data_IF_582723820865
#
_entry.id   IF_582723820865
#
_cell.length_a   1.000
_cell.length_b   1.000
_cell.length_c   1.000
_cell.angle_alpha   90.00
_cell.angle_beta   90.00
_cell.angle_gamma   90.00
#
_symmetry.space_group_name_H-M   'P 1'
#
loop_
_entity.id
_entity.type
_entity.pdbx_description
1 polymer ?
#
# COMPACT_ATOMS: atom_id res chain seq x y z
N UNK A 1 -23.18 -21.46 28.36
CA UNK A 1 -21.81 -20.93 27.24
C UNK A 1 -21.95 -19.25 27.27
N UNK A 2 -21.04 -19.42 27.91
CA UNK A 2 -20.60 -17.47 27.68
C UNK A 2 -20.00 -17.26 26.21
N UNK A 3 -20.25 -16.58 25.57
CA UNK A 3 -19.57 -16.17 24.50
C UNK A 3 -17.99 -15.66 24.33
N UNK A 4 -17.16 -16.56 23.96
CA UNK A 4 -16.06 -16.31 24.20
C UNK A 4 -15.37 -15.18 23.13
N UNK A 5 -15.76 -13.98 23.72
CA UNK A 5 -14.92 -12.28 23.58
C UNK A 5 -14.02 -12.74 23.32
N UNK A 6 -13.39 -13.01 22.20
CA UNK A 6 -12.16 -13.41 21.92
C UNK A 6 -11.54 -11.63 21.68
N UNK A 7 -11.03 -11.41 22.94
CA UNK A 7 -9.71 -10.31 23.04
C UNK A 7 -9.20 -10.45 21.68
N UNK A 8 -9.08 -10.04 20.36
CA UNK A 8 -8.70 -9.52 19.43
C UNK A 8 -7.75 -8.68 19.67
N UNK A 9 -5.99 -9.14 20.14
CA UNK A 9 -5.54 -8.19 21.19
C UNK A 9 -5.03 -7.25 19.55
N UNK A 10 -5.18 -5.88 20.25
CA UNK A 10 -5.08 -4.93 19.00
C UNK A 10 -4.05 -4.86 18.85
N UNK A 11 -2.70 -5.51 19.39
CA UNK A 11 -1.64 -5.71 18.72
C UNK A 11 -1.45 -6.31 17.40
N UNK A 12 -1.97 -7.50 17.63
CA UNK A 12 -2.13 -8.68 16.30
C UNK A 12 -2.84 -7.20 15.30
N UNK A 13 -4.08 -7.12 15.57
CA UNK A 13 -4.19 -6.07 14.13
C UNK A 13 -3.41 -4.91 13.54
N UNK A 14 -2.52 -4.43 14.55
CA UNK A 14 -1.83 -3.11 14.16
C UNK A 14 -1.05 -3.64 13.37
N UNK A 15 -0.03 -4.65 13.87
CA UNK A 15 1.28 -5.79 13.57
C UNK A 15 0.56 -6.16 11.79
N UNK A 16 -0.08 -7.21 11.66
CA UNK A 16 -1.05 -6.86 10.40
C UNK A 16 -1.01 -5.58 9.25
N UNK A 17 -1.84 -4.60 10.14
CA UNK A 17 -2.13 -3.23 9.33
C UNK A 17 -1.02 -2.94 8.73
N UNK A 18 0.34 -2.72 9.46
CA UNK A 18 1.91 -2.19 9.81
C UNK A 18 2.14 -2.85 8.23
N UNK A 19 1.87 -4.34 8.55
CA UNK A 19 2.03 -5.59 7.35
C UNK A 19 2.14 -5.15 6.12
N UNK A 20 0.94 -4.88 6.02
CA UNK A 20 0.19 -4.76 4.86
C UNK A 20 0.25 -3.27 4.14
N UNK A 21 0.43 -2.30 5.01
CA UNK A 21 1.32 -0.89 4.91
C UNK A 21 2.27 -1.39 4.05
N UNK A 22 3.47 -2.07 4.68
CA UNK A 22 4.63 -1.88 4.03
C UNK A 22 4.83 -2.49 2.40
N UNK A 23 3.80 -3.74 2.40
CA UNK A 23 3.54 -4.65 1.64
C UNK A 23 3.42 -4.07 0.41
N UNK A 24 2.04 -3.44 0.61
CA UNK A 24 1.52 -2.37 -0.73
C UNK A 24 2.63 -1.31 -1.23
N UNK A 25 3.23 -0.55 -0.22
CA UNK A 25 4.29 0.70 -0.57
C UNK A 25 5.30 -0.22 -0.98
N UNK A 26 5.76 -1.18 -0.85
CA UNK A 26 6.80 -2.24 -1.56
C UNK A 26 6.36 -3.11 -2.58
N UNK A 27 5.10 -2.98 -2.83
CA UNK A 27 4.40 -3.28 -4.43
C UNK A 27 4.04 -2.25 -5.26
N UNK A 28 3.80 -1.22 -4.97
CA UNK A 28 3.88 0.11 -5.56
C UNK A 28 4.97 0.06 -6.52
N UNK A 29 6.25 0.29 -5.23
CA UNK A 29 7.63 0.69 -5.44
C UNK A 29 8.19 -0.42 -6.83
N UNK A 30 8.07 -1.85 -6.61
CA UNK A 30 8.07 -2.51 -7.76
C UNK A 30 7.47 -2.57 -9.15
N UNK A 31 6.07 -2.06 -9.26
CA UNK A 31 5.16 -1.98 -10.04
C UNK A 31 6.23 -0.49 -11.13
N UNK A 32 6.60 0.54 -10.54
CA UNK A 32 7.17 1.85 -10.60
C UNK A 32 8.28 1.35 -11.12
N UNK A 33 9.11 0.73 -10.48
CA UNK A 33 11.09 0.56 -10.71
C UNK A 33 10.91 -0.66 -11.89
N UNK A 34 10.02 -1.03 -12.03
CA UNK A 34 9.72 -2.51 -13.32
C UNK A 34 9.17 -2.19 -14.57
N UNK A 35 8.43 -0.60 -14.23
CA UNK A 35 8.03 -0.13 -15.49
C UNK A 35 6.72 -0.59 -15.30
N UNK A 36 6.12 -1.73 -14.96
CA UNK A 36 5.04 -2.32 -15.33
C UNK A 36 4.67 -3.50 -14.32
N UNK A 37 3.60 -4.69 -15.14
CA UNK A 37 3.66 -5.93 -13.72
C UNK A 37 3.66 -7.04 -14.80
N UNK A 38 4.01 -7.92 -14.55
CA UNK A 38 3.96 -9.54 -15.24
C UNK A 38 2.67 -10.22 -14.59
N UNK A 39 1.59 -10.03 -15.16
CA UNK A 39 0.20 -10.65 -15.11
C UNK A 39 0.00 -12.01 -15.94
N UNK A 40 -0.16 -13.75 -15.19
CA UNK A 40 -0.18 -14.54 -15.29
C UNK A 40 -1.57 -14.82 -15.36
N UNK A 41 -1.70 -14.95 -17.12
CA UNK A 41 -3.08 -15.56 -16.84
C UNK A 41 -3.92 -17.08 -16.53
N UNK A 42 -4.85 -17.41 -16.38
CA UNK A 42 -5.37 -18.81 -16.04
C UNK A 42 -4.81 -20.11 -17.17
N UNK A 43 -4.54 -19.46 -17.78
CA UNK A 43 -3.71 -20.25 -19.10
C UNK A 43 -2.37 -20.71 -18.60
N UNK A 44 -1.76 -19.67 -17.74
CA UNK A 44 -0.29 -20.28 -17.83
C UNK A 44 0.20 -18.79 -18.41
N UNK A 45 0.15 -18.05 -19.43
CA UNK A 45 0.55 -17.28 -20.48
C UNK A 45 0.89 -16.12 -19.73
N UNK A 46 1.74 -15.61 -19.44
CA UNK A 46 2.89 -14.05 -18.76
C UNK A 46 2.45 -12.86 -19.82
N UNK A 47 1.39 -12.26 -19.40
CA UNK A 47 1.59 -10.94 -20.52
C UNK A 47 1.67 -9.45 -19.46
N UNK A 48 2.65 -8.79 -20.02
CA UNK A 48 3.47 -7.95 -19.37
C UNK A 48 2.48 -6.25 -19.52
N UNK A 49 1.76 -5.73 -18.43
CA UNK A 49 1.32 -4.88 -18.37
C UNK A 49 2.16 -3.29 -18.20
N UNK A 50 2.30 -2.47 -19.13
CA UNK A 50 3.54 -1.34 -19.43
C UNK A 50 2.72 0.01 -19.39
N UNK A 51 3.68 0.72 -19.14
CA UNK A 51 3.21 2.33 -19.63
C UNK A 51 2.29 2.74 -18.34
N UNK A 52 1.19 3.43 -18.97
CA UNK A 52 -0.10 3.90 -18.28
C UNK A 52 -0.71 2.62 -17.21
N UNK A 53 -1.02 1.87 -17.53
CA UNK A 53 -1.20 0.60 -16.87
C UNK A 53 -0.50 0.50 -15.95
N UNK A 54 0.84 0.55 -15.96
CA UNK A 54 1.70 -0.07 -14.99
C UNK A 54 1.64 0.76 -13.90
N UNK A 55 1.52 2.07 -14.45
CA UNK A 55 1.69 3.27 -13.16
C UNK A 55 0.01 3.56 -12.81
N UNK A 56 -0.82 2.64 -13.57
CA UNK A 56 -2.04 3.30 -12.67
C UNK A 56 -1.88 1.98 -11.56
N UNK A 57 -1.59 0.56 -11.82
CA UNK A 57 -1.58 -0.16 -10.62
C UNK A 57 -0.52 0.21 -9.67
N UNK A 58 0.58 0.47 -9.80
CA UNK A 58 1.41 1.22 -8.53
C UNK A 58 0.68 2.26 -8.38
N UNK A 59 0.00 3.32 -8.64
CA UNK A 59 -0.65 4.45 -7.95
C UNK A 59 -1.60 3.75 -7.22
N UNK A 60 -2.74 2.55 -7.32
CA UNK A 60 -3.45 2.14 -6.60
C UNK A 60 -2.71 1.51 -5.47
N UNK A 61 -2.00 0.76 -5.66
CA UNK A 61 -1.28 0.48 -4.73
C UNK A 61 -0.89 1.83 -3.26
N UNK A 62 -0.41 2.70 -3.48
CA UNK A 62 0.26 3.58 -3.21
C UNK A 62 -0.84 3.72 -2.04
N UNK A 63 -2.11 4.28 -2.96
CA UNK A 63 -3.27 4.56 -2.22
C UNK A 63 -3.89 4.01 -1.60
N UNK A 64 -3.91 2.08 -1.66
CA UNK A 64 -3.88 1.07 -0.76
C UNK A 64 -3.44 1.27 0.35
N UNK A 65 -1.99 1.79 0.57
CA UNK A 65 -0.81 1.75 1.46
C UNK A 65 -1.55 3.09 2.07
N UNK A 66 -1.75 3.86 1.79
CA UNK A 66 -2.22 5.11 2.41
C UNK A 66 -3.73 5.13 3.33
N UNK A 67 -4.40 4.24 2.66
CA UNK A 67 -5.72 3.88 3.26
C UNK A 67 -5.27 3.47 4.82
N UNK A 68 -4.44 2.56 4.65
CA UNK A 68 -3.98 1.17 5.71
C UNK A 68 -3.23 1.48 6.51
N UNK A 69 -2.13 3.05 6.61
CA UNK A 69 -1.54 3.75 6.98
C UNK A 69 -2.42 4.91 8.19
N UNK A 70 -3.34 5.42 7.32
CA UNK A 70 -3.82 6.29 8.28
C UNK A 70 -4.74 5.24 9.24
N UNK A 71 -5.65 3.56 8.67
CA UNK A 71 -5.90 3.12 9.92
C UNK A 71 -5.32 2.84 10.97
N UNK A 72 -4.08 2.61 10.90
CA UNK A 72 -2.92 2.45 11.61
C UNK A 72 -2.49 3.23 12.87
N UNK A 73 -2.75 4.84 12.13
CA UNK A 73 -2.18 5.81 12.73
C UNK A 73 -3.87 5.97 13.76
N UNK A 74 -4.77 5.99 13.53
CA UNK A 74 -5.91 6.27 14.15
C UNK A 74 -6.09 5.15 15.26
N UNK A 75 -5.16 3.95 15.03
CA UNK A 75 -4.90 2.90 16.25
C UNK A 75 -4.59 3.84 17.09
N UNK A 76 -3.35 4.47 16.97
CA UNK A 76 -2.58 5.34 18.24
C UNK A 76 -3.24 6.47 18.49
N UNK A 77 -4.20 7.18 17.62
CA UNK A 77 -4.79 8.14 18.21
C UNK A 77 -3.63 9.30 17.61
N UNK A 78 -3.01 9.09 16.51
CA UNK A 78 -2.48 10.27 15.86
C UNK A 78 -3.30 11.20 14.96
N UNK A 79 -2.79 12.41 15.74
CA UNK A 79 -3.20 14.08 15.41
C UNK A 79 -3.39 13.92 14.01
N UNK A 80 -4.21 15.15 13.52
CA UNK A 80 -4.31 15.43 12.36
C UNK A 80 -3.12 15.60 11.49
N UNK A 81 -1.99 15.97 12.04
CA UNK A 81 -0.45 16.24 11.64
C UNK A 81 0.14 14.70 11.42
N UNK A 82 -0.62 13.80 12.24
CA UNK A 82 0.33 11.95 12.02
C UNK A 82 -0.60 12.11 10.69
N UNK A 83 -1.52 12.23 10.09
CA UNK A 83 -2.11 11.42 9.02
C UNK A 83 -1.62 13.03 7.62
N UNK A 84 -1.20 13.77 7.83
CA UNK A 84 -0.57 14.26 6.83
C UNK A 84 0.79 14.22 6.73
N UNK A 85 1.48 13.53 7.66
CA UNK A 85 3.04 12.78 7.61
C UNK A 85 2.80 11.75 7.13
N UNK A 86 2.08 10.92 7.14
CA UNK A 86 1.92 9.80 6.49
C UNK A 86 1.81 9.66 4.55
N UNK A 87 0.38 11.03 4.44
CA UNK A 87 0.41 10.88 2.98
C UNK A 87 1.22 11.49 2.57
N UNK A 88 1.93 12.51 3.04
CA UNK A 88 3.32 13.11 2.64
C UNK A 88 4.32 11.79 2.20
N UNK A 89 4.94 11.23 3.22
CA UNK A 89 5.59 10.02 3.28
C UNK A 89 5.62 9.18 2.16
N UNK A 90 4.02 8.51 2.21
CA UNK A 90 3.45 7.45 0.82
C UNK A 90 3.31 8.24 -0.27
N UNK A 91 2.79 9.40 -0.25
CA UNK A 91 2.85 9.81 -1.96
C UNK A 91 3.90 10.66 -2.59
N UNK A 92 4.75 11.09 -1.69
CA UNK A 92 5.92 12.40 -2.12
C UNK A 92 7.28 11.42 -3.07
N UNK A 93 7.42 9.94 -2.42
CA UNK A 93 8.55 9.40 -3.00
C UNK A 93 7.90 9.02 -4.76
N UNK A 94 6.88 8.33 -4.47
CA UNK A 94 6.62 7.54 -6.15
C UNK A 94 5.60 8.96 -6.84
N UNK A 95 5.42 10.13 -6.61
CA UNK A 95 5.84 11.36 -7.48
C UNK A 95 6.33 11.72 -8.05
N UNK A 96 7.08 12.13 -7.03
CA UNK A 96 9.12 12.55 -6.99
C UNK A 96 9.74 11.52 -8.29
N UNK A 97 9.28 10.01 -8.11
CA UNK A 97 9.90 9.25 -9.22
C UNK A 97 9.21 9.16 -10.77
N UNK A 98 8.22 9.56 -10.45
CA UNK A 98 7.62 9.54 -11.87
C UNK A 98 7.91 11.24 -12.54
N UNK A 99 7.83 12.36 -11.73
CA UNK A 99 8.47 13.33 -12.35
C UNK A 99 9.83 13.46 -12.98
N UNK A 100 10.84 12.40 -12.21
CA UNK A 100 11.80 12.43 -12.81
C UNK A 100 12.11 11.61 -13.85
N UNK A 101 11.48 10.52 -13.98
CA UNK A 101 11.57 9.68 -15.39
C UNK A 101 10.62 9.93 -16.15
N UNK A 102 10.36 11.38 -16.16
CA UNK A 102 9.77 11.55 -17.74
C UNK A 102 11.12 12.37 -18.36
#
# INVERSE_FOLDING_TARGET
MPPSDRNADPTAERFITLLMTVFFQGFGWLALLDGGISLKNKRGDVSFVDGYAGLAVAGFSFLISLAVAVLLLKSFNAGPRGYVLAAVLALTPPLLFVLLSR
#
